data_IF_848307676018
#
_entry.id   IF_848307676018
#
_cell.length_a   1.000
_cell.length_b   1.000
_cell.length_c   1.000
_cell.angle_alpha   90.00
_cell.angle_beta   90.00
_cell.angle_gamma   90.00
#
_symmetry.space_group_name_H-M   'P 1'
#
loop_
_entity.id
_entity.type
_entity.pdbx_description
1 polymer ?
#
# COMPACT_ATOMS: atom_id res chain seq x y z
N UNK A 1 -14.01 -1.98 -12.18
CA UNK A 1 -13.00 -0.89 -12.42
C UNK A 1 -11.82 -0.78 -12.00
N UNK A 2 -11.15 -0.19 -13.16
CA UNK A 2 -9.34 0.23 -13.38
C UNK A 2 -9.11 0.82 -12.59
N UNK A 3 -9.79 1.64 -11.74
CA UNK A 3 -8.62 2.77 -11.20
C UNK A 3 -8.85 2.51 -9.52
N UNK A 4 -8.09 3.19 -9.42
CA UNK A 4 -7.84 3.42 -7.67
C UNK A 4 -7.65 4.94 -7.07
N UNK A 5 -8.54 5.93 -7.21
CA UNK A 5 -8.56 7.35 -6.99
C UNK A 5 -7.16 7.58 -5.35
N UNK A 6 -6.47 8.98 -5.48
CA UNK A 6 -5.86 9.15 -4.44
C UNK A 6 -6.48 9.22 -3.30
N UNK A 7 -7.98 9.79 -3.46
CA UNK A 7 -8.85 9.51 -2.07
C UNK A 7 -9.13 8.11 -1.28
N UNK A 8 -9.08 6.93 -2.31
CA UNK A 8 -9.41 5.95 -2.02
C UNK A 8 -8.02 5.80 -1.61
N UNK A 9 -6.82 5.49 -2.10
CA UNK A 9 -5.63 4.87 -1.61
C UNK A 9 -5.60 5.44 -0.28
N UNK A 10 -5.75 6.64 0.10
CA UNK A 10 -5.15 7.56 1.50
C UNK A 10 -6.58 6.93 2.09
N UNK A 11 -7.57 6.57 2.28
CA UNK A 11 -8.75 5.86 2.72
C UNK A 11 -8.09 4.68 3.14
N UNK A 12 -7.88 3.79 2.44
CA UNK A 12 -7.57 2.23 2.58
C UNK A 12 -5.98 2.55 3.56
N UNK A 13 -5.52 2.63 3.14
CA UNK A 13 -4.08 3.45 4.14
C UNK A 13 -4.50 3.76 5.60
N UNK A 14 -5.53 4.54 5.95
CA UNK A 14 -5.48 5.56 6.96
C UNK A 14 -6.70 3.86 7.78
N UNK A 15 -7.54 3.24 6.81
CA UNK A 15 -8.30 1.78 7.36
C UNK A 15 -7.28 0.66 7.85
N UNK A 16 -6.18 1.07 7.44
CA UNK A 16 -5.28 -0.60 7.16
C UNK A 16 -3.84 -0.42 8.36
N UNK A 17 -3.66 1.27 8.43
CA UNK A 17 -2.81 1.63 9.54
C UNK A 17 -1.75 1.81 8.68
N UNK A 18 -1.68 2.27 7.71
CA UNK A 18 -0.28 2.01 6.47
C UNK A 18 0.04 3.37 6.58
N UNK A 19 1.34 3.03 6.33
CA UNK A 19 1.98 4.57 6.03
C UNK A 19 3.31 4.90 4.84
N UNK A 20 3.51 5.77 4.23
CA UNK A 20 4.19 5.73 3.02
C UNK A 20 5.48 5.16 3.36
N UNK A 21 6.41 5.12 4.32
CA UNK A 21 7.67 4.42 4.79
C UNK A 21 7.57 3.46 4.98
N UNK A 22 6.14 3.32 5.82
CA UNK A 22 5.90 1.83 6.26
C UNK A 22 5.76 0.57 5.21
N UNK A 23 5.16 1.03 3.93
CA UNK A 23 4.54 0.04 2.71
C UNK A 23 6.00 -0.10 1.79
N UNK A 24 6.58 0.69 2.16
CA UNK A 24 8.07 1.12 0.79
C UNK A 24 8.90 0.06 1.64
N UNK A 25 9.06 0.56 3.03
CA UNK A 25 9.44 -0.78 3.75
C UNK A 25 9.52 -2.19 3.44
N UNK A 26 8.00 -2.16 3.70
CA UNK A 26 7.39 -3.70 3.52
C UNK A 26 7.55 -4.65 2.51
N UNK A 27 7.61 -3.58 1.61
CA UNK A 27 7.20 -4.52 -0.17
C UNK A 27 8.63 -4.23 -0.81
N UNK A 28 9.35 -3.41 -0.50
CA UNK A 28 10.46 -3.43 -0.86
C UNK A 28 10.71 -2.14 -2.39
N UNK A 29 9.88 -1.24 -1.90
CA UNK A 29 9.29 -0.13 -3.09
C UNK A 29 10.36 0.94 -2.73
N UNK A 30 10.15 2.33 -4.04
CA UNK A 30 10.89 3.47 -3.66
C UNK A 30 9.85 4.16 -2.67
N UNK A 31 10.26 4.88 -1.94
CA UNK A 31 8.88 5.77 -1.27
C UNK A 31 8.54 6.81 -2.14
N UNK A 32 9.51 7.23 -3.48
CA UNK A 32 8.93 8.43 -4.37
C UNK A 32 7.67 7.61 -4.94
N UNK A 33 7.82 5.97 -5.02
CA UNK A 33 6.43 5.43 -6.19
C UNK A 33 5.20 5.46 -4.89
N UNK A 34 5.31 5.16 -3.58
CA UNK A 34 4.77 4.89 -2.41
C UNK A 34 3.73 6.44 -2.65
N UNK A 35 4.85 6.99 -2.30
CA UNK A 35 4.34 8.78 -2.42
C UNK A 35 3.11 8.99 -3.30
N UNK A 36 3.86 8.93 -4.93
CA UNK A 36 3.55 8.95 -6.07
C UNK A 36 1.57 8.75 -6.01
N UNK A 37 1.23 6.99 -5.45
CA UNK A 37 0.02 6.48 -5.67
C UNK A 37 -0.73 7.06 -4.64
N UNK A 38 -0.29 7.51 -3.59
CA UNK A 38 -0.89 8.05 -2.61
C UNK A 38 -1.40 9.70 -3.09
N UNK A 39 -0.55 10.30 -4.25
CA UNK A 39 -1.01 11.63 -4.54
C UNK A 39 -1.74 11.44 -5.59
N UNK A 40 -1.52 10.49 -6.85
CA UNK A 40 -2.22 10.50 -7.47
C UNK A 40 -3.24 9.19 -8.00
N UNK A 41 -3.26 8.06 -7.11
CA UNK A 41 -3.86 7.17 -7.41
C UNK A 41 -3.54 6.19 -8.36
N UNK A 42 -4.08 5.22 -8.47
CA UNK A 42 -3.37 4.25 -9.59
C UNK A 42 -4.65 3.66 -10.67
N UNK A 43 -4.29 3.52 -11.85
CA UNK A 43 -4.99 3.20 -13.05
C UNK A 43 -4.00 2.34 -13.63
N UNK A 44 -5.38 1.15 -14.16
CA UNK A 44 -4.99 -0.43 -14.55
C UNK A 44 -5.00 -1.15 -14.00
N UNK A 45 -5.99 -2.09 -14.37
CA UNK A 45 -6.67 -3.35 -13.87
C UNK A 45 -5.40 -3.67 -13.06
N UNK A 46 -4.49 -4.46 -13.47
CA UNK A 46 -3.06 -4.93 -13.12
C UNK A 46 -2.63 -4.33 -12.11
N UNK A 47 -2.16 -3.23 -11.98
CA UNK A 47 -1.80 -1.85 -10.79
C UNK A 47 -2.96 -1.96 -9.91
N UNK A 48 -4.16 -1.45 -10.24
CA UNK A 48 -5.42 -1.79 -9.54
C UNK A 48 -5.05 -2.48 -8.18
N UNK A 49 -5.40 -4.04 -8.90
CA UNK A 49 -5.45 -5.06 -8.11
C UNK A 49 -3.91 -5.48 -7.33
N UNK A 50 -3.00 -5.35 -7.95
CA UNK A 50 -1.78 -5.10 -7.38
C UNK A 50 -1.88 -4.55 -5.94
N UNK A 51 -2.11 -3.13 -5.94
CA UNK A 51 -2.11 -1.67 -5.17
C UNK A 51 -2.98 -2.32 -3.82
N UNK A 52 -4.16 -2.87 -3.85
CA UNK A 52 -5.25 -3.11 -3.33
C UNK A 52 -4.65 -4.30 -2.27
N UNK A 53 -3.67 -5.18 -2.74
CA UNK A 53 -3.11 -6.43 -2.24
C UNK A 53 -2.50 -5.87 -1.68
N UNK A 54 -1.17 -4.21 -1.85
CA UNK A 54 -0.65 -3.79 -1.16
C UNK A 54 -1.07 -3.36 -0.08
N UNK A 55 -2.16 -2.85 -0.36
CA UNK A 55 -2.77 -1.55 0.82
C UNK A 55 -3.52 -2.55 1.89
N UNK A 56 -4.49 -3.18 1.80
CA UNK A 56 -4.94 -4.29 2.60
C UNK A 56 -4.36 -5.81 3.23
N UNK A 57 -3.00 -6.03 2.36
CA UNK A 57 -2.41 -6.75 3.04
C UNK A 57 -1.99 -7.15 4.89
N UNK A 58 -2.25 -7.57 5.58
CA UNK A 58 -1.54 -7.73 6.68
C UNK A 58 -0.01 -7.47 6.97
N UNK A 59 0.40 -6.93 8.29
CA UNK A 59 2.18 -7.02 8.29
C UNK A 59 2.72 -8.33 7.88
N UNK A 60 3.70 -8.64 7.73
CA UNK A 60 5.00 -9.77 7.33
C UNK A 60 5.04 -10.55 8.61
N UNK A 61 4.59 -11.43 8.46
CA UNK A 61 4.48 -12.42 9.75
C UNK A 61 5.94 -12.21 10.79
N UNK A 62 6.67 -11.33 10.54
CA UNK A 62 8.34 -11.97 11.19
C UNK A 62 7.96 -10.55 12.33
N UNK A 63 7.13 -9.88 12.32
CA UNK A 63 7.27 -8.57 13.34
C UNK A 63 6.09 -10.23 14.12
N UNK A 64 5.72 -11.14 14.29
CA UNK A 64 5.49 -12.10 14.95
C UNK A 64 6.58 -12.73 15.60
N UNK A 65 7.53 -13.14 15.46
CA UNK A 65 8.49 -13.90 15.45
C UNK A 65 9.06 -13.07 16.60
N UNK A 66 8.77 -12.97 16.44
CA UNK A 66 9.34 -12.77 17.45
C UNK A 66 9.05 -12.73 18.30
N UNK A 67 9.44 -12.55 18.39
CA UNK A 67 9.03 -13.36 19.08
C UNK A 67 9.35 -14.18 19.53
N UNK A 68 9.32 -13.94 19.41
CA UNK A 68 9.80 -14.71 19.88
C UNK A 68 9.85 -15.05 20.24
#
# INVERSE_FOLDING_TARGET
MNNLSAKEVKSLMRQHRKTIPGLAQQWNLPLKRVRHVRTNGVSGEAFVRDWLEILSAPKPIQSIQRSQ
#
